data_IF_931521014327
#
_entry.id   IF_931521014327
#
_cell.length_a   1.000
_cell.length_b   1.000
_cell.length_c   1.000
_cell.angle_alpha   90.00
_cell.angle_beta   90.00
_cell.angle_gamma   90.00
#
_symmetry.space_group_name_H-M   'P 1'
#
loop_
_entity.id
_entity.type
_entity.pdbx_description
1 polymer ?
#
# COMPACT_ATOMS: atom_id res chain seq x y z
N UNK A 1 3.95 -0.05 14.76
CA UNK A 1 4.62 -0.44 13.49
C UNK A 1 5.36 -0.01 12.89
N UNK A 2 6.38 -1.03 12.56
CA UNK A 2 7.64 -0.63 11.46
C UNK A 2 7.14 -0.17 10.51
N UNK A 3 8.47 -0.04 9.74
CA UNK A 3 7.86 0.41 8.38
C UNK A 3 7.48 -0.66 7.67
N UNK A 4 7.82 -1.76 7.73
CA UNK A 4 7.58 -2.83 7.46
C UNK A 4 5.71 -3.47 7.16
N UNK A 5 5.43 -3.12 8.66
CA UNK A 5 4.04 -3.16 8.91
C UNK A 5 3.31 -1.35 7.96
N UNK A 6 3.72 -0.87 7.84
CA UNK A 6 3.03 0.53 7.03
C UNK A 6 3.36 0.20 5.69
N UNK A 7 4.27 -0.24 5.18
CA UNK A 7 4.26 -0.59 3.63
C UNK A 7 3.92 -1.68 3.10
N UNK A 8 2.88 -2.90 4.44
CA UNK A 8 2.21 -3.49 4.13
C UNK A 8 0.94 -3.45 3.65
N UNK A 9 0.57 -2.77 5.06
CA UNK A 9 -0.60 -2.21 4.67
C UNK A 9 -0.83 -0.89 3.41
N UNK A 10 0.16 -0.35 3.28
CA UNK A 10 -0.11 0.70 1.83
C UNK A 10 -0.44 -0.40 0.65
N UNK A 11 0.44 -1.16 0.50
CA UNK A 11 0.82 -1.83 -1.03
C UNK A 11 -0.90 -2.61 -0.68
N UNK A 12 -1.63 -3.10 0.74
CA UNK A 12 -2.79 -3.95 0.51
C UNK A 12 -4.28 -2.93 0.56
N UNK A 13 -4.05 -1.77 0.98
CA UNK A 13 -4.58 -0.64 0.47
C UNK A 13 -4.57 -0.18 -1.27
N UNK A 14 -3.36 -0.35 -1.94
CA UNK A 14 -3.07 -0.47 -2.94
C UNK A 14 -4.51 -1.54 -3.88
N UNK A 15 -4.05 -2.34 -3.69
CA UNK A 15 -5.30 -3.60 -4.22
C UNK A 15 -6.61 -3.16 -4.34
N UNK A 16 -6.90 -3.24 -2.96
CA UNK A 16 -8.71 -2.43 -3.01
C UNK A 16 -8.76 -1.45 -3.33
N UNK A 17 -7.92 -0.11 -3.94
CA UNK A 17 -7.59 0.90 -4.45
C UNK A 17 -7.97 0.54 -5.95
N UNK A 18 -7.07 0.00 -6.58
CA UNK A 18 -7.19 -0.77 -7.79
C UNK A 18 -8.34 -1.40 -8.44
N UNK A 19 -8.51 -2.62 -7.65
CA UNK A 19 -9.76 -3.49 -7.93
C UNK A 19 -11.38 -2.84 -7.89
N UNK A 20 -11.66 -1.34 -6.81
CA UNK A 20 -12.67 -0.97 -6.51
C UNK A 20 -13.08 -0.10 -7.44
N UNK A 21 -11.65 0.73 -8.26
CA UNK A 21 -11.50 1.47 -9.60
C UNK A 21 -11.66 0.22 -11.25
N UNK A 22 -11.49 -0.76 -11.17
CA UNK A 22 -11.56 -2.04 -11.87
C UNK A 22 -13.46 -2.17 -12.36
N UNK A 23 -14.20 -2.49 -10.86
CA UNK A 23 -15.48 -2.52 -10.68
C UNK A 23 -16.14 -1.09 -10.81
N UNK A 24 -16.09 -0.08 -10.46
CA UNK A 24 -16.46 1.10 -11.03
C UNK A 24 -16.39 1.15 -12.49
N UNK A 25 -15.12 1.27 -13.23
CA UNK A 25 -15.10 1.19 -14.68
C UNK A 25 -16.58 0.20 -15.25
N UNK A 26 -16.58 -1.16 -14.62
CA UNK A 26 -16.87 -2.08 -15.16
C UNK A 26 -19.00 -1.65 -14.92
N UNK A 27 -18.60 -0.98 -13.87
CA UNK A 27 -20.59 -0.37 -13.41
C UNK A 27 -20.92 0.83 -14.53
N UNK A 28 -20.04 1.53 -14.68
CA UNK A 28 -20.26 2.78 -15.98
C UNK A 28 -20.42 2.34 -17.43
N UNK A 29 -19.77 1.09 -17.90
CA UNK A 29 -19.78 0.53 -19.06
C UNK A 29 -21.52 -0.35 -18.90
N UNK A 30 -21.61 -0.66 -18.36
CA UNK A 30 -22.97 -1.09 -17.74
C UNK A 30 -24.46 -0.36 -17.46
N UNK A 31 -24.45 0.95 -17.78
CA UNK A 31 -24.75 1.86 -17.04
C UNK A 31 -25.19 1.19 -15.47
N UNK A 32 -24.59 0.70 -14.95
CA UNK A 32 -25.32 0.08 -13.39
C UNK A 32 -25.12 1.35 -12.54
N UNK A 33 -24.92 2.45 -12.68
CA UNK A 33 -24.62 3.81 -12.25
C UNK A 33 -26.22 4.24 -11.59
N UNK A 34 -26.85 3.85 -13.33
CA UNK A 34 -28.67 4.26 -13.31
C UNK A 34 -29.09 2.76 -12.68
N UNK A 35 -28.72 1.50 -12.96
CA UNK A 35 -29.92 0.33 -12.55
C UNK A 35 -29.61 -0.15 -11.15
N UNK A 36 -27.87 -0.01 -10.46
CA UNK A 36 -27.79 -0.24 -9.20
C UNK A 36 -27.10 0.93 -8.79
N UNK A 37 -28.03 2.05 -8.38
CA UNK A 37 -26.95 3.02 -7.58
C UNK A 37 -26.31 3.16 -6.46
N UNK A 38 -27.12 1.89 -5.63
CA UNK A 38 -26.71 1.83 -4.04
C UNK A 38 -25.81 1.08 -4.06
N UNK A 39 -25.43 0.02 -4.78
CA UNK A 39 -24.13 -0.78 -5.19
C UNK A 39 -22.69 0.29 -5.83
N UNK A 40 -23.33 0.68 -6.57
CA UNK A 40 -22.24 2.21 -7.26
C UNK A 40 -21.82 2.79 -6.25
N UNK A 41 -22.61 3.55 -5.47
CA UNK A 41 -22.38 4.39 -4.24
C UNK A 41 -21.12 3.75 -3.31
N UNK A 42 -21.70 2.37 -2.59
CA UNK A 42 -20.96 1.52 -1.74
C UNK A 42 -19.31 1.39 -2.52
N UNK A 43 -19.18 1.06 -3.78
CA UNK A 43 -18.04 1.09 -4.22
C UNK A 43 -17.37 2.34 -4.40
N UNK A 44 -18.27 2.62 -4.50
CA UNK A 44 -17.31 4.81 -4.85
C UNK A 44 -16.77 5.11 -3.16
N UNK A 45 -17.56 4.37 -2.45
CA UNK A 45 -17.69 5.04 -0.80
C UNK A 45 -16.21 4.12 -0.25
N UNK A 46 -16.02 2.99 -0.73
CA UNK A 46 -15.16 1.98 -0.43
C UNK A 46 -13.57 2.82 -1.19
N UNK A 47 -13.68 3.05 -2.30
CA UNK A 47 -12.75 3.42 -3.07
C UNK A 47 -12.14 4.98 -2.63
N UNK A 48 -13.18 5.89 -1.69
CA UNK A 48 -12.54 6.87 -1.31
C UNK A 48 -12.17 6.24 0.60
N UNK A 49 -12.68 5.94 0.91
CA UNK A 49 -11.89 5.39 2.37
C UNK A 49 -11.12 4.53 2.49
N UNK A 50 -10.47 3.94 1.07
CA UNK A 50 -9.13 3.27 0.84
C UNK A 50 -8.00 4.29 0.69
N UNK A 51 -8.10 4.71 -0.40
CA UNK A 51 -7.44 6.63 -0.92
C UNK A 51 -7.24 7.49 0.52
N UNK A 52 -7.86 7.55 1.32
CA UNK A 52 -7.84 7.91 2.61
C UNK A 52 -7.18 7.58 3.80
N UNK A 53 -7.51 6.12 3.73
CA UNK A 53 -6.45 5.42 4.61
C UNK A 53 -5.15 5.37 3.95
N UNK A 54 -4.64 5.09 2.69
CA UNK A 54 -3.28 5.07 2.17
C UNK A 54 -2.86 5.96 2.52
N UNK A 55 -3.47 7.36 1.73
CA UNK A 55 -2.81 8.47 2.80
C UNK A 55 -2.47 8.62 4.12
N UNK A 56 -3.29 8.06 5.05
CA UNK A 56 -3.10 8.66 6.52
C UNK A 56 -2.06 7.59 6.42
N UNK A 57 -1.49 6.45 6.20
CA UNK A 57 -0.86 5.34 6.73
C UNK A 57 0.98 5.96 6.08
N UNK A 58 0.40 6.27 4.72
CA UNK A 58 1.83 7.23 4.27
C UNK A 58 2.36 8.04 5.06
N UNK A 59 1.54 8.79 5.73
CA UNK A 59 2.03 10.34 6.25
C UNK A 59 2.42 9.90 7.53
N UNK A 60 1.82 8.86 8.31
CA UNK A 60 2.43 8.45 9.26
C UNK A 60 3.76 7.03 9.46
N UNK A 61 3.90 6.92 8.20
CA UNK A 61 5.15 6.17 7.86
C UNK A 61 6.29 7.20 7.87
N UNK A 62 6.33 8.39 6.89
CA UNK A 62 6.88 9.28 6.98
C UNK A 62 7.39 10.41 8.39
N UNK A 63 6.35 10.63 9.38
CA UNK A 63 6.51 10.82 10.34
C UNK A 63 7.15 9.89 11.01
N UNK A 64 7.56 8.86 11.40
CA UNK A 64 8.14 7.49 12.04
C UNK A 64 9.20 7.69 11.34
N UNK A 65 10.06 7.52 9.97
CA UNK A 65 11.14 7.54 9.15
C UNK A 65 12.19 9.05 10.11
N UNK A 66 11.25 10.41 10.07
CA UNK A 66 11.73 11.27 10.60
C UNK A 66 12.07 11.60 11.85
N UNK A 67 10.93 10.76 12.78
CA UNK A 67 11.26 11.24 14.26
C UNK A 67 12.62 9.74 14.58
N UNK A 68 12.88 8.96 13.69
CA UNK A 68 14.12 7.54 13.72
C UNK A 68 14.39 7.59 12.59
N UNK A 69 15.75 8.46 12.43
CA UNK A 69 16.31 8.19 11.33
C UNK A 69 17.41 7.20 11.04
N UNK A 70 17.85 6.51 12.24
CA UNK A 70 18.45 5.00 12.31
C UNK A 70 17.31 4.20 11.88
N UNK A 71 16.12 4.29 11.67
CA UNK A 71 15.41 2.65 11.07
C UNK A 71 15.20 2.90 9.24
N UNK A 72 16.20 4.03 8.83
CA UNK A 72 16.04 4.52 7.56
C UNK A 72 17.50 3.86 6.60
N UNK A 73 18.32 3.54 7.75
CA UNK A 73 19.67 3.20 7.59
C UNK A 73 19.64 1.75 7.98
N UNK A 74 18.52 1.16 8.52
CA UNK A 74 18.18 -0.58 8.56
C UNK A 74 17.46 -0.79 7.10
N UNK A 75 16.53 -0.36 6.89
CA UNK A 75 16.19 -0.52 5.54
C UNK A 75 16.91 -0.60 4.46
N UNK A 76 17.91 0.84 4.36
CA UNK A 76 19.31 0.56 3.43
C UNK A 76 19.91 -0.31 3.22
N UNK A 77 20.51 -1.05 4.80
CA UNK A 77 21.40 -1.89 4.77
C UNK A 77 20.81 -3.68 4.55
N UNK A 78 19.32 -3.63 4.78
CA UNK A 78 18.83 -4.71 4.68
C UNK A 78 18.28 -5.36 3.05
N UNK A 79 18.23 -3.97 2.51
CA UNK A 79 18.20 -3.75 0.66
C UNK A 79 19.20 -4.09 0.33
N UNK A 80 20.53 -4.52 0.63
CA UNK A 80 21.91 -4.62 -0.02
C UNK A 80 22.26 -5.70 -0.36
N UNK A 81 22.48 -6.00 -1.25
CA UNK A 81 22.56 -7.77 -2.01
C UNK A 81 24.06 -8.14 -1.60
N UNK A 82 24.83 -7.61 -0.98
CA UNK A 82 25.96 -7.57 -1.07
C UNK A 82 27.17 -8.69 -0.10
N UNK A 83 25.77 -8.39 0.94
CA UNK A 83 27.08 -9.60 2.44
C UNK A 83 26.47 -10.92 2.04
N UNK A 84 25.74 -11.80 1.60
CA UNK A 84 25.43 -12.99 1.79
C UNK A 84 26.60 -14.05 0.73
N UNK A 85 28.19 -13.51 0.37
CA UNK A 85 28.80 -14.14 -0.60
C UNK A 85 29.66 -14.30 -0.36
N UNK A 86 30.25 -14.28 1.15
CA UNK A 86 31.57 -14.17 2.24
C UNK A 86 31.44 -15.56 3.18
N UNK A 87 31.23 -16.77 2.94
CA UNK A 87 31.58 -18.07 3.34
C UNK A 87 33.19 -18.11 2.78
N UNK A 88 34.05 -18.35 3.53
CA UNK A 88 35.37 -18.55 2.86
C UNK A 88 35.28 -20.40 2.58
N UNK A 89 35.23 -20.72 1.75
CA UNK A 89 35.84 -22.12 1.49
C UNK A 89 36.65 -22.71 2.17
N UNK A 90 36.70 -23.78 3.00
CA UNK A 90 38.47 -24.19 4.01
C UNK A 90 38.40 -25.46 2.80
N UNK A 91 39.60 -25.35 2.19
CA UNK A 91 40.17 -27.03 1.35
C UNK A 91 40.33 -27.73 2.96
#
# INVERSE_FOLDING_TARGET
MTIEDYEFIIEELQKVIDDAKALVAKFEAENADQSMPAEYHKVHALYQRAVKSQKAYTHAMLDLVESEPSVLNQLCRESSPIEKSRQPSMD
#
